data_IF_664422036549
#
_entry.id   IF_664422036549
#
_cell.length_a   1.000
_cell.length_b   1.000
_cell.length_c   1.000
_cell.angle_alpha   90.00
_cell.angle_beta   90.00
_cell.angle_gamma   90.00
#
_symmetry.space_group_name_H-M   'P 1'
#
loop_
_entity.id
_entity.type
_entity.pdbx_description
1 polymer ?
#
# COMPACT_ATOMS: atom_id res chain seq x y z
N UNK A 1 5.23 7.00 -36.66
CA UNK A 1 4.85 5.79 -35.99
C UNK A 1 3.90 6.60 -35.01
N UNK A 2 2.55 6.17 -34.96
CA UNK A 2 1.71 6.32 -34.08
C UNK A 2 1.57 5.60 -32.98
N UNK A 3 2.15 5.75 -31.68
CA UNK A 3 2.31 4.54 -31.02
C UNK A 3 1.10 4.55 -30.26
N UNK A 4 0.15 4.62 -30.36
CA UNK A 4 -1.63 4.78 -29.73
C UNK A 4 -1.24 3.33 -29.19
N UNK A 5 -0.49 2.65 -28.99
CA UNK A 5 -1.17 1.35 -27.61
C UNK A 5 -2.61 1.18 -26.91
N UNK A 6 -3.31 1.07 -27.02
CA UNK A 6 -4.47 1.17 -26.41
C UNK A 6 -4.12 -0.12 -25.10
N UNK A 7 -3.70 0.19 -23.82
CA UNK A 7 -2.90 -0.12 -22.90
C UNK A 7 -4.09 -1.43 -22.72
N UNK A 8 -4.26 -2.55 -21.85
CA UNK A 8 -5.52 -3.24 -21.77
C UNK A 8 -5.82 -2.66 -20.46
N UNK A 9 -7.13 -2.84 -19.81
CA UNK A 9 -7.59 -2.81 -18.69
C UNK A 9 -6.79 -3.26 -16.97
N UNK A 10 -6.04 -4.26 -17.45
CA UNK A 10 -5.60 -5.10 -16.48
C UNK A 10 -4.01 -4.43 -16.54
N UNK A 11 -3.55 -4.41 -17.67
CA UNK A 11 -2.25 -3.62 -17.48
C UNK A 11 -2.48 -2.12 -16.80
N UNK A 12 -3.24 -1.47 -17.24
CA UNK A 12 -3.51 -0.13 -16.15
C UNK A 12 -3.38 -0.35 -15.37
N UNK A 13 -4.23 -1.08 -14.65
CA UNK A 13 -5.12 -1.53 -12.68
C UNK A 13 -3.55 -2.20 -12.48
N UNK A 14 -2.38 -2.55 -12.95
CA UNK A 14 -1.30 -3.24 -12.12
C UNK A 14 -0.36 -1.85 -12.07
N UNK A 15 -0.14 -1.30 -13.46
CA UNK A 15 0.84 0.09 -13.41
C UNK A 15 0.11 0.89 -12.40
N UNK A 16 -1.06 1.06 -12.30
CA UNK A 16 -1.69 1.96 -11.26
C UNK A 16 -1.32 1.30 -9.87
N UNK A 17 -1.25 0.18 -9.74
CA UNK A 17 -1.06 -0.45 -8.30
C UNK A 17 0.49 -0.04 -7.87
N UNK A 18 1.24 -0.15 -8.98
CA UNK A 18 3.37 -0.41 -9.28
C UNK A 18 3.24 0.94 -8.40
N UNK A 19 2.31 2.26 -9.23
CA UNK A 19 2.78 3.28 -9.59
C UNK A 19 2.83 3.99 -7.74
N UNK A 20 1.41 3.70 -6.97
CA UNK A 20 0.69 3.94 -6.12
C UNK A 20 1.58 3.22 -4.91
N UNK A 21 2.16 1.64 -5.14
CA UNK A 21 3.30 1.68 -4.68
C UNK A 21 4.64 1.81 -4.89
N UNK A 22 5.48 2.56 -5.60
CA UNK A 22 6.33 3.18 -5.89
C UNK A 22 6.09 4.86 -4.92
N UNK A 23 5.57 5.40 -5.09
CA UNK A 23 5.11 6.65 -4.63
C UNK A 23 4.80 6.50 -2.53
N UNK A 24 4.31 5.51 -1.95
CA UNK A 24 4.09 4.97 -0.78
C UNK A 24 5.17 4.18 -0.33
N UNK A 25 6.29 3.87 -1.15
CA UNK A 25 7.58 3.19 -0.42
C UNK A 25 8.24 4.59 -0.33
N UNK A 26 8.32 5.48 -1.18
CA UNK A 26 9.06 6.83 -0.65
C UNK A 26 8.64 7.06 0.17
N UNK A 27 7.17 8.02 0.68
CA UNK A 27 6.57 8.40 1.54
C UNK A 27 7.10 7.50 3.17
N UNK A 28 7.10 6.24 2.83
CA UNK A 28 7.36 4.74 4.27
C UNK A 28 8.98 4.96 4.58
N UNK A 29 9.66 5.19 3.50
CA UNK A 29 11.26 5.53 3.37
C UNK A 29 11.72 7.06 4.82
N UNK A 30 10.86 7.99 3.94
CA UNK A 30 11.17 9.24 4.71
C UNK A 30 10.39 9.11 5.71
N UNK A 31 9.24 8.69 6.17
CA UNK A 31 8.42 8.23 7.48
C UNK A 31 9.00 7.35 8.28
N UNK A 32 9.70 6.34 8.20
CA UNK A 32 10.50 5.42 8.85
C UNK A 32 12.31 5.98 8.88
N UNK A 33 12.84 6.85 8.00
CA UNK A 33 13.68 7.42 8.87
C UNK A 33 14.10 8.68 9.45
N UNK A 34 12.58 9.67 9.39
CA UNK A 34 12.12 10.56 10.29
C UNK A 34 11.73 9.93 11.61
N UNK A 35 11.54 9.14 11.88
CA UNK A 35 10.35 8.29 13.14
C UNK A 35 11.76 8.09 13.87
N UNK A 36 12.62 6.78 12.87
CA UNK A 36 14.44 6.44 14.10
C UNK A 36 15.14 7.70 14.25
N UNK A 37 15.10 8.79 13.38
CA UNK A 37 16.12 9.99 14.07
C UNK A 37 15.32 10.88 15.08
N UNK A 38 14.09 11.09 15.62
CA UNK A 38 13.63 11.57 16.42
C UNK A 38 13.32 10.61 17.78
N UNK A 39 13.23 9.35 17.62
CA UNK A 39 13.16 8.03 18.93
C UNK A 39 14.38 7.38 18.67
N UNK A 40 15.34 7.68 18.29
CA UNK A 40 16.71 6.72 18.77
C UNK A 40 16.18 5.57 18.39
N UNK A 41 15.57 4.96 17.92
CA UNK A 41 15.21 3.53 17.85
C UNK A 41 16.35 3.06 16.84
N UNK A 42 17.33 1.88 17.61
CA UNK A 42 18.23 1.40 16.85
C UNK A 42 17.44 -0.17 16.41
N UNK A 43 18.04 -0.19 15.10
CA UNK A 43 17.44 -1.61 14.00
C UNK A 43 16.78 -2.28 14.93
N UNK A 44 15.49 -3.03 14.50
CA UNK A 44 14.53 -4.46 14.81
C UNK A 44 14.98 -5.10 13.68
N UNK A 45 15.77 -5.97 13.96
CA UNK A 45 16.41 -7.25 12.80
C UNK A 45 15.15 -7.72 11.91
N UNK A 46 13.82 -7.48 12.14
CA UNK A 46 12.73 -7.74 11.34
C UNK A 46 12.44 -6.72 10.31
N UNK A 47 12.91 -5.20 10.71
CA UNK A 47 12.09 -4.21 9.45
C UNK A 47 12.88 -3.42 9.07
N UNK A 48 14.08 -4.26 8.21
CA UNK A 48 15.08 -3.43 7.15
C UNK A 48 14.16 -2.59 6.60
N UNK A 49 15.00 -1.64 5.22
CA UNK A 49 14.80 -0.93 4.36
C UNK A 49 14.34 -1.98 3.06
N UNK A 50 14.54 -2.82 3.07
CA UNK A 50 14.39 -3.90 2.24
C UNK A 50 12.99 -4.42 2.15
N UNK A 51 12.74 -4.83 3.77
CA UNK A 51 11.49 -5.26 4.07
C UNK A 51 10.80 -4.22 3.63
N UNK A 52 10.52 -3.11 3.76
CA UNK A 52 9.60 -1.51 3.30
C UNK A 52 9.34 -1.75 1.90
N UNK A 53 10.27 -2.07 1.49
CA UNK A 53 10.04 -1.52 -0.01
C UNK A 53 9.40 -2.38 -0.35
N UNK A 54 10.14 -3.93 -0.43
CA UNK A 54 9.50 -5.08 -1.28
C UNK A 54 8.13 -5.16 -0.66
N UNK A 55 8.00 -5.34 0.94
CA UNK A 55 6.44 -5.47 1.30
C UNK A 55 5.47 -4.42 0.44
N UNK A 56 5.96 -3.24 0.87
CA UNK A 56 5.20 -2.11 0.18
C UNK A 56 4.85 -2.42 -1.91
N UNK A 57 5.72 -2.71 -2.32
CA UNK A 57 5.68 -2.88 -3.88
C UNK A 57 4.43 -4.37 -4.00
N UNK A 58 4.88 -5.16 -3.26
CA UNK A 58 4.15 -6.41 -3.56
C UNK A 58 2.91 -6.32 -3.42
N UNK A 59 2.59 -5.46 -2.06
CA UNK A 59 1.59 -5.00 -1.70
C UNK A 59 0.39 -4.25 -2.53
N UNK A 60 1.09 -3.61 -3.06
CA UNK A 60 0.46 -2.59 -3.92
C UNK A 60 0.06 -3.11 -5.19
N UNK A 61 1.03 -3.93 -5.72
CA UNK A 61 0.63 -4.82 -6.79
C UNK A 61 -0.74 -5.45 -6.70
N UNK A 62 -0.54 -6.25 -5.53
CA UNK A 62 -1.55 -7.26 -5.05
C UNK A 62 -3.10 -6.07 -5.42
N UNK A 63 -3.17 -5.43 -4.71
CA UNK A 63 -3.84 -4.08 -4.43
C UNK A 63 -4.29 -3.64 -5.65
N UNK A 64 -3.64 -3.92 -7.08
CA UNK A 64 -3.69 -3.26 -8.47
C UNK A 64 -4.56 -4.44 -9.22
N UNK A 65 -3.74 -5.46 -9.10
CA UNK A 65 -4.48 -7.41 -9.25
C UNK A 65 -6.50 -7.66 -9.42
N UNK A 66 -6.05 -6.81 -7.48
CA UNK A 66 -7.78 -7.03 -6.60
C UNK A 66 -8.43 -5.75 -7.49
N UNK A 67 -8.35 -4.91 -7.51
CA UNK A 67 -8.64 -3.36 -8.07
C UNK A 67 -9.18 -3.76 -9.83
N UNK A 68 -8.66 -4.15 -10.35
CA UNK A 68 -8.88 -5.26 -11.60
C UNK A 68 -10.26 -5.78 -12.13
N UNK A 69 -10.46 -7.30 -10.88
CA UNK A 69 -11.16 -7.80 -10.42
C UNK A 69 -11.98 -7.48 -9.99
N UNK A 70 -12.32 -6.55 -9.51
CA UNK A 70 -13.62 -5.65 -8.70
C UNK A 70 -14.15 -4.81 -9.87
N UNK A 71 -12.88 -3.59 -10.64
CA UNK A 71 -13.93 -2.97 -11.64
C UNK A 71 -14.54 -4.14 -12.62
N UNK A 72 -14.03 -5.39 -12.96
CA UNK A 72 -14.33 -6.34 -14.32
C UNK A 72 -15.39 -7.18 -13.76
N UNK A 73 -15.57 -7.41 -12.52
CA UNK A 73 -17.23 -8.11 -12.11
C UNK A 73 -17.81 -7.51 -11.56
N UNK A 74 -17.83 -6.83 -10.91
CA UNK A 74 -18.89 -5.70 -10.21
C UNK A 74 -19.17 -4.28 -10.72
N UNK A 75 -20.51 -3.99 -10.99
CA UNK A 75 -21.23 -3.05 -11.40
C UNK A 75 -20.92 -1.75 -11.07
N UNK A 76 -20.43 -1.67 -9.50
CA UNK A 76 -19.66 -0.73 -8.57
C UNK A 76 -18.48 -0.38 -8.59
N UNK A 77 -17.77 -1.51 -9.27
CA UNK A 77 -16.38 -1.93 -8.68
C UNK A 77 -15.25 -1.32 -8.08
N UNK A 78 -15.45 0.04 -8.46
CA UNK A 78 -14.45 1.61 -8.12
C UNK A 78 -14.73 1.74 -6.59
N UNK A 79 -16.34 1.97 -6.62
CA UNK A 79 -16.65 1.96 -5.02
C UNK A 79 -16.67 0.86 -4.02
N UNK A 80 -16.43 -0.46 -4.07
CA UNK A 80 -16.90 -1.13 -3.48
C UNK A 80 -15.46 -1.63 -3.63
N UNK A 81 -14.65 -1.74 -4.18
CA UNK A 81 -12.81 -1.92 -4.06
C UNK A 81 -12.46 -0.64 -2.63
N UNK A 82 -12.85 0.92 -2.74
CA UNK A 82 -12.73 1.50 -1.99
C UNK A 82 -12.73 1.39 -0.62
N UNK A 83 -14.21 0.89 -0.61
CA UNK A 83 -14.78 0.95 0.56
C UNK A 83 -13.85 -0.87 0.84
N UNK A 84 -13.57 -1.77 -0.02
CA UNK A 84 -13.19 -2.99 0.91
C UNK A 84 -11.63 -2.95 1.13
N UNK A 85 -10.97 -1.66 0.81
CA UNK A 85 -9.15 -1.59 1.27
C UNK A 85 -9.31 -0.46 2.34
N UNK A 86 -10.29 0.23 2.54
CA UNK A 86 -10.48 0.83 3.96
C UNK A 86 -10.67 -0.02 5.33
N UNK A 87 -11.92 -0.95 4.93
CA UNK A 87 -11.78 -1.70 5.63
C UNK A 87 -10.74 -2.65 6.09
N UNK A 88 -10.25 -3.37 5.42
CA UNK A 88 -8.81 -4.45 5.29
C UNK A 88 -7.92 -3.36 5.91
N UNK A 89 -7.40 -1.95 5.49
CA UNK A 89 -6.63 -1.13 6.00
C UNK A 89 -7.15 -1.33 8.10
N UNK A 90 -8.09 -0.54 7.78
CA UNK A 90 -8.85 -0.58 9.46
C UNK A 90 -8.57 -2.03 10.17
N UNK A 91 -9.00 -3.11 9.46
CA UNK A 91 -8.64 -4.29 10.33
C UNK A 91 -7.25 -4.56 10.94
N UNK A 92 -6.68 -4.48 9.99
CA UNK A 92 -4.47 -4.64 9.59
C UNK A 92 -4.51 -3.26 10.85
N UNK A 93 -4.94 -2.56 11.16
CA UNK A 93 -4.50 -1.17 12.31
C UNK A 93 -5.04 -2.17 13.89
N UNK A 94 -6.56 -2.61 13.53
CA UNK A 94 -6.91 -2.99 14.61
C UNK A 94 -6.08 -4.38 15.44
N UNK A 95 -5.63 -5.07 14.27
CA UNK A 95 -4.82 -6.25 14.51
C UNK A 95 -3.21 -5.87 15.09
N UNK A 96 -3.04 -4.89 14.47
CA UNK A 96 -1.45 -4.32 14.81
C UNK A 96 -1.39 -3.86 16.24
N UNK A 97 -2.93 -3.35 17.06
CA UNK A 97 -3.05 -2.68 18.27
C UNK A 97 -3.74 -3.91 19.13
N UNK A 98 -3.90 -4.76 18.76
CA UNK A 98 -4.79 -5.63 19.21
C UNK A 98 -3.98 -6.85 19.80
N UNK A 99 -3.19 -7.56 18.62
CA UNK A 99 -1.82 -8.07 18.71
C UNK A 99 -0.58 -8.01 19.64
N UNK A 100 -0.85 -8.20 21.42
CA UNK A 100 -0.43 -7.81 22.22
C UNK A 100 0.57 -9.26 22.75
N UNK A 101 0.43 -10.24 21.74
CA UNK A 101 1.36 -11.02 22.27
C UNK A 101 1.55 -12.32 21.08
N UNK A 102 2.46 -12.25 20.40
CA UNK A 102 2.88 -13.52 19.54
C UNK A 102 4.41 -13.73 19.51
N UNK A 103 4.15 -15.18 20.06
CA UNK A 103 5.13 -16.39 20.36
C UNK A 103 6.80 -15.39 20.56
N UNK A 104 7.58 -14.83 20.07
CA UNK A 104 8.48 -14.56 20.56
C UNK A 104 8.71 -12.65 21.28
N UNK A 105 8.77 -13.10 22.30
CA UNK A 105 8.90 -11.71 23.44
C UNK A 105 8.10 -10.13 22.81
N UNK A 106 8.23 -9.55 23.77
CA UNK A 106 7.71 -8.30 24.09
C UNK A 106 8.04 -7.36 22.63
N UNK A 107 7.06 -7.29 21.75
CA UNK A 107 7.39 -6.71 20.62
C UNK A 107 7.02 -5.37 21.27
N UNK A 108 8.90 -4.26 20.45
CA UNK A 108 8.34 -3.34 21.25
C UNK A 108 7.56 -2.30 20.89
N UNK A 109 6.56 -0.83 21.31
CA UNK A 109 5.91 -0.11 21.09
C UNK A 109 6.40 0.70 19.70
N UNK A 110 7.69 1.54 19.63
CA UNK A 110 8.15 1.75 18.16
C UNK A 110 7.60 0.70 16.98
N UNK A 111 8.07 -0.51 17.23
CA UNK A 111 7.67 -1.20 15.77
C UNK A 111 6.05 -1.07 15.59
N UNK A 112 5.13 -1.15 16.51
CA UNK A 112 3.73 -1.01 16.08
C UNK A 112 3.62 0.80 15.99
N UNK A 113 4.45 1.36 16.31
CA UNK A 113 4.02 3.02 15.21
C UNK A 113 4.43 3.10 14.15
N UNK A 114 5.45 2.87 13.62
CA UNK A 114 5.79 1.98 12.27
C UNK A 114 5.02 1.39 11.24
N UNK A 115 4.83 -0.11 11.63
CA UNK A 115 3.82 -0.68 10.87
C UNK A 115 2.34 0.38 10.71
N UNK A 116 1.28 0.62 11.49
CA UNK A 116 0.52 1.31 11.68
C UNK A 116 0.65 2.58 10.84
N UNK A 117 1.75 2.99 11.05
CA UNK A 117 1.98 4.35 9.83
C UNK A 117 2.08 3.89 8.67
N UNK A 118 3.02 3.29 8.61
CA UNK A 118 3.32 2.79 6.89
C UNK A 118 1.78 2.07 6.34
N UNK A 119 1.30 1.13 7.07
CA UNK A 119 0.24 0.51 6.63
C UNK A 119 -1.27 1.80 6.09
N UNK A 120 -0.94 2.64 6.98
CA UNK A 120 -1.64 3.97 6.63
C UNK A 120 -1.67 4.43 5.20
N UNK A 121 -0.50 4.97 4.98
CA UNK A 121 0.06 5.47 4.06
C UNK A 121 -0.49 4.29 2.62
N UNK A 122 0.11 3.44 2.66
CA UNK A 122 -0.14 2.22 1.60
C UNK A 122 -1.66 2.13 1.87
N UNK A 123 -2.79 1.71 2.34
CA UNK A 123 -4.03 1.51 2.53
C UNK A 123 -4.46 2.79 1.87
N UNK A 124 -3.95 3.96 2.09
CA UNK A 124 -5.06 5.42 1.50
C UNK A 124 -4.30 5.89 0.66
N UNK A 125 -3.03 5.41 0.05
CA UNK A 125 -2.93 5.83 -1.28
C UNK A 125 -3.64 4.59 -2.01
N UNK A 126 -3.54 3.21 -2.15
CA UNK A 126 -4.33 1.96 -2.21
C UNK A 126 -6.06 2.28 -2.92
N UNK A 127 -6.12 2.79 -1.40
CA UNK A 127 -7.87 3.22 -1.70
C UNK A 127 -7.98 4.82 -2.59
N UNK A 128 -7.08 5.65 -2.80
CA UNK A 128 -7.26 6.93 -3.39
C UNK A 128 -6.77 7.42 -4.71
N UNK A 129 -5.37 6.43 -5.07
CA UNK A 129 -4.60 6.65 -6.16
C UNK A 129 -4.53 5.78 -7.35
N UNK A 130 -4.83 4.58 -6.77
CA UNK A 130 -4.99 3.30 -8.15
C UNK A 130 -6.12 4.42 -8.51
N UNK A 131 -7.93 4.12 -8.18
CA UNK A 131 -8.77 4.28 -8.77
C UNK A 131 -9.07 5.59 -9.31
N UNK A 132 -7.95 6.85 -8.69
CA UNK A 132 -7.49 7.65 -9.66
C UNK A 132 -7.08 8.04 -10.83
N UNK A 133 -5.84 7.36 -11.13
CA UNK A 133 -5.35 7.05 -12.22
C UNK A 133 -5.91 6.20 -12.91
N UNK A 134 -6.39 5.06 -13.06
CA UNK A 134 -7.39 4.36 -13.55
C UNK A 134 -8.27 5.18 -13.86
N UNK A 135 -8.91 6.60 -13.74
CA UNK A 135 -9.56 7.35 -14.63
C UNK A 135 -9.45 8.51 -15.16
N UNK A 136 -7.88 8.62 -14.46
CA UNK A 136 -7.19 9.96 -15.65
C UNK A 136 -6.23 9.28 -16.68
N UNK A 137 -6.47 9.21 -17.81
CA UNK A 137 -5.53 8.08 -18.54
C UNK A 137 -4.54 9.16 -19.16
N UNK A 138 -4.84 10.62 -18.81
CA UNK A 138 -3.65 11.55 -19.44
C UNK A 138 -2.06 11.09 -18.94
N UNK A 139 -1.94 10.39 -17.62
CA UNK A 139 -0.51 10.04 -16.39
C UNK A 139 0.01 9.02 -16.83
N UNK A 140 -0.62 7.96 -17.64
CA UNK A 140 0.23 6.97 -18.03
C UNK A 140 0.18 6.47 -19.22
N UNK A 141 -0.28 7.23 -20.31
CA UNK A 141 0.51 7.41 -21.55
C UNK A 141 1.30 7.87 -22.08
#
# INVERSE_FOLDING_TARGET
MNYDYTQSDLSRSILGGLFSGIVATVLNIIFVYSYRFFSGFEDFQGFDLTVIVFGTLLLSLACGVVFYLFVHYLRRGITTYRIAVLIITILIIYLGLTLRQSIVGEVPMDFRIIVIATQTVIGGLAAFLIPYLFRHDSLIS
#
